data_IF_833241635439
#
_entry.id   IF_833241635439
#
_cell.length_a   1.000
_cell.length_b   1.000
_cell.length_c   1.000
_cell.angle_alpha   90.00
_cell.angle_beta   90.00
_cell.angle_gamma   90.00
#
_symmetry.space_group_name_H-M   'P 1'
#
loop_
_entity.id
_entity.type
_entity.pdbx_description
1 polymer ?
#
# COMPACT_ATOMS: atom_id res chain seq x y z
N UNK A 1 57.09 15.16 9.55
CA UNK A 1 55.72 15.14 10.23
C UNK A 1 55.99 13.76 10.77
N UNK A 2 55.11 14.05 12.20
CA UNK A 2 55.34 12.39 12.55
C UNK A 2 54.41 12.23 13.47
N UNK A 3 53.91 11.70 14.17
CA UNK A 3 52.47 11.77 15.06
C UNK A 3 52.63 11.37 16.34
N UNK A 4 52.51 11.60 17.72
CA UNK A 4 52.99 11.54 18.73
C UNK A 4 52.71 9.65 18.78
N UNK A 5 52.91 9.46 19.81
CA UNK A 5 53.48 8.02 19.44
C UNK A 5 54.31 6.87 19.11
N UNK A 6 54.44 7.43 17.73
CA UNK A 6 55.35 6.84 16.75
C UNK A 6 56.69 7.29 16.79
N UNK A 7 57.42 6.15 16.01
CA UNK A 7 59.27 6.24 15.80
C UNK A 7 59.74 7.00 15.17
N UNK A 8 60.47 8.00 15.34
CA UNK A 8 61.27 8.53 14.39
C UNK A 8 62.69 8.13 14.67
N UNK A 9 63.47 8.10 13.19
CA UNK A 9 64.52 7.71 12.72
C UNK A 9 65.73 8.60 12.54
N UNK A 10 66.84 8.02 12.72
CA UNK A 10 67.75 9.23 12.64
C UNK A 10 68.75 8.66 11.70
N UNK A 11 69.41 8.29 10.72
CA UNK A 11 70.35 7.72 10.35
C UNK A 11 71.50 8.47 10.38
N UNK A 12 72.81 8.14 10.79
CA UNK A 12 74.00 8.88 10.93
C UNK A 12 74.24 8.94 9.45
N UNK A 13 75.35 9.27 8.48
CA UNK A 13 76.15 8.96 7.60
C UNK A 13 77.29 9.29 8.21
N UNK A 14 77.97 7.89 9.35
CA UNK A 14 79.11 8.03 9.86
C UNK A 14 80.50 8.37 9.02
N UNK A 15 80.84 9.03 9.38
CA UNK A 15 81.98 9.15 8.27
C UNK A 15 83.65 8.85 8.59
N UNK A 16 83.55 8.55 9.91
CA UNK A 16 84.47 7.70 10.36
C UNK A 16 83.58 6.31 11.71
N UNK A 17 84.64 5.25 11.46
CA UNK A 17 83.93 4.34 12.41
C UNK A 17 84.04 4.56 13.97
N UNK A 18 85.01 5.40 13.93
CA UNK A 18 85.50 5.67 15.46
C UNK A 18 84.85 6.62 16.39
N UNK A 19 84.01 7.22 15.53
CA UNK A 19 83.37 8.62 16.03
C UNK A 19 82.47 8.09 17.32
N UNK A 20 81.92 8.94 18.18
CA UNK A 20 80.95 8.57 19.08
C UNK A 20 79.75 9.86 18.61
N UNK A 21 78.80 9.15 18.99
CA UNK A 21 77.42 10.21 18.95
C UNK A 21 76.70 10.61 20.25
N UNK A 22 76.36 12.11 20.09
CA UNK A 22 75.11 12.13 21.16
C UNK A 22 74.13 12.75 20.18
N UNK A 23 72.84 12.07 20.69
CA UNK A 23 71.33 12.43 19.76
C UNK A 23 70.61 13.07 20.96
N UNK A 24 70.25 14.97 20.81
CA UNK A 24 69.32 15.01 21.99
C UNK A 24 68.33 15.74 21.00
N UNK A 25 67.01 15.07 21.12
CA UNK A 25 65.85 14.65 21.11
C UNK A 25 64.72 16.24 21.63
N UNK A 26 64.74 16.82 21.26
CA UNK A 26 63.98 17.99 22.17
C UNK A 26 62.31 19.23 21.11
N UNK A 27 61.25 18.86 22.14
CA UNK A 27 60.36 19.66 21.47
C UNK A 27 60.54 21.23 22.47
N UNK A 28 61.04 21.28 23.38
CA UNK A 28 60.87 22.53 23.78
C UNK A 28 62.60 22.72 25.24
N UNK A 29 62.66 23.38 26.54
CA UNK A 29 63.39 23.10 27.34
C UNK A 29 62.57 22.28 28.25
N UNK A 30 61.57 21.56 27.96
CA UNK A 30 60.98 20.77 29.00
C UNK A 30 60.48 19.23 28.72
N UNK A 31 60.85 19.54 27.36
CA UNK A 31 60.26 18.15 26.43
C UNK A 31 61.79 18.25 25.72
N UNK A 32 62.32 17.40 26.82
CA UNK A 32 64.12 16.58 25.81
C UNK A 32 64.28 15.53 26.71
N UNK A 33 65.29 14.67 25.55
CA UNK A 33 65.64 13.37 25.52
C UNK A 33 66.81 13.25 24.60
N UNK A 34 68.02 12.70 25.58
CA UNK A 34 69.17 12.19 25.16
C UNK A 34 69.35 10.82 24.78
N UNK A 35 70.01 10.42 24.02
CA UNK A 35 71.07 9.46 24.16
C UNK A 35 72.49 9.33 23.24
N UNK A 36 73.05 8.43 23.91
CA UNK A 36 74.62 8.54 23.69
C UNK A 36 74.88 6.89 22.75
N UNK A 37 75.67 7.42 22.22
CA UNK A 37 75.51 6.80 20.92
C UNK A 37 77.35 6.54 20.61
N UNK A 38 77.75 4.64 20.86
CA UNK A 38 78.88 4.42 20.67
C UNK A 38 79.18 4.41 19.52
N UNK A 39 81.03 4.03 18.96
CA UNK A 39 81.20 4.20 17.94
C UNK A 39 80.93 3.48 16.76
N UNK A 40 80.85 3.39 15.48
CA UNK A 40 80.27 2.93 14.59
C UNK A 40 78.78 2.36 14.10
N UNK A 41 77.96 2.86 15.26
CA UNK A 41 76.79 2.90 15.43
C UNK A 41 76.10 4.24 13.93
N UNK A 42 75.58 3.71 13.39
CA UNK A 42 75.07 4.58 11.92
C UNK A 42 73.50 5.05 12.27
N UNK A 43 72.76 4.20 12.99
CA UNK A 43 71.60 4.68 12.91
C UNK A 43 70.59 4.58 14.33
N UNK A 44 70.12 5.35 14.57
CA UNK A 44 68.96 5.54 16.19
C UNK A 44 67.89 6.27 16.22
N UNK A 45 66.68 5.43 16.59
CA UNK A 45 65.68 6.04 16.93
C UNK A 45 65.15 6.37 18.37
N UNK A 46 63.67 7.33 18.48
CA UNK A 46 62.82 7.54 19.23
C UNK A 46 61.84 7.19 18.93
N UNK A 47 60.56 6.77 19.99
CA UNK A 47 59.03 7.13 20.12
C UNK A 47 58.79 8.44 20.65
N UNK A 48 58.08 9.16 19.42
CA UNK A 48 57.57 10.64 20.31
C UNK A 48 56.54 10.39 21.45
N UNK A 49 57.35 10.65 22.42
CA UNK A 49 56.12 10.72 23.83
C UNK A 49 54.49 11.17 23.53
N UNK A 50 53.86 10.40 23.63
CA UNK A 50 52.54 11.41 23.73
C UNK A 50 52.12 12.87 24.64
N UNK A 51 53.19 13.08 25.58
CA UNK A 51 53.34 14.26 26.32
C UNK A 51 53.68 15.23 25.57
N UNK A 52 54.32 15.10 24.47
CA UNK A 52 55.04 16.21 23.91
C UNK A 52 53.97 16.56 23.13
N UNK A 53 54.06 18.15 22.94
CA UNK A 53 52.83 18.81 22.31
C UNK A 53 53.51 18.63 21.15
N UNK A 54 52.42 19.20 19.89
CA UNK A 54 52.34 19.11 18.84
C UNK A 54 53.01 20.67 18.06
N UNK A 55 53.63 20.41 16.91
CA UNK A 55 54.52 21.46 16.72
C UNK A 55 55.93 21.62 16.44
N UNK A 56 57.14 22.19 16.07
CA UNK A 56 58.08 21.94 15.69
C UNK A 56 59.26 21.48 16.41
N UNK A 57 59.71 20.06 16.45
CA UNK A 57 60.76 19.60 16.92
C UNK A 57 62.48 19.47 16.87
N UNK A 58 62.89 19.01 17.58
CA UNK A 58 64.68 18.95 16.82
C UNK A 58 65.01 17.87 17.35
N UNK A 59 66.09 16.89 16.51
CA UNK A 59 67.26 16.30 16.40
C UNK A 59 68.90 16.60 16.45
N UNK A 60 69.21 17.47 17.68
CA UNK A 60 70.56 17.69 17.21
C UNK A 60 71.29 16.82 17.52
N UNK A 61 72.37 16.38 16.78
CA UNK A 61 73.40 15.54 16.54
C UNK A 61 74.87 16.24 16.96
N UNK A 62 75.20 15.63 17.96
CA UNK A 62 76.88 15.87 17.94
C UNK A 62 78.04 14.85 18.02
N UNK A 63 78.87 15.34 17.53
CA UNK A 63 79.89 14.15 16.97
C UNK A 63 81.00 14.14 17.68
N UNK A 64 81.69 13.29 18.30
CA UNK A 64 82.76 13.35 19.56
C UNK A 64 83.86 12.08 19.12
N UNK A 65 85.26 12.55 19.01
CA UNK A 65 86.45 11.84 18.60
C UNK A 65 86.64 10.39 19.40
N UNK A 66 86.02 10.68 20.39
CA UNK A 66 86.31 9.71 21.61
C UNK A 66 84.66 9.18 22.77
N UNK A 67 84.84 8.12 23.20
CA UNK A 67 83.79 7.29 24.09
C UNK A 67 83.50 8.52 25.30
N UNK A 68 84.22 9.42 25.71
CA UNK A 68 84.24 10.09 26.68
C UNK A 68 83.22 11.06 26.87
N UNK A 69 82.62 11.41 25.30
CA UNK A 69 82.07 12.67 24.60
C UNK A 69 82.75 14.04 25.48
N UNK A 70 83.73 14.43 25.60
CA UNK A 70 84.63 15.41 25.78
C UNK A 70 85.15 15.98 24.49
N UNK A 71 85.60 15.66 23.54
CA UNK A 71 85.75 16.58 22.28
C UNK A 71 84.75 16.36 21.46
N UNK A 72 84.11 17.37 21.45
CA UNK A 72 83.17 17.39 20.11
C UNK A 72 84.08 18.16 18.87
N UNK A 73 83.59 17.85 17.93
CA UNK A 73 83.53 17.69 16.11
C UNK A 73 83.20 18.69 15.40
N UNK A 74 81.90 18.55 15.83
CA UNK A 74 81.11 18.88 15.14
C UNK A 74 78.99 19.16 15.49
N UNK A 75 78.21 19.84 15.10
CA UNK A 75 77.16 19.85 15.59
C UNK A 75 76.27 19.70 14.33
N UNK A 76 75.12 19.35 14.22
CA UNK A 76 74.03 19.61 13.17
C UNK A 76 72.48 19.40 13.89
N UNK A 77 72.30 20.52 13.45
CA UNK A 77 70.69 20.44 14.05
C UNK A 77 69.32 19.96 12.76
N UNK A 78 68.69 18.84 13.11
CA UNK A 78 67.07 18.87 12.38
C UNK A 78 65.74 19.25 12.91
N UNK A 79 65.41 19.68 12.05
CA UNK A 79 63.81 19.92 12.83
C UNK A 79 62.96 18.56 12.33
N UNK A 80 61.62 18.54 13.02
CA UNK A 80 60.58 17.94 11.95
C UNK A 80 59.60 18.52 12.82
N UNK A 81 58.04 17.98 12.34
CA UNK A 81 56.91 18.45 13.25
C UNK A 81 56.19 17.24 13.40
N UNK A 82 55.75 17.67 14.93
CA UNK A 82 54.70 16.59 16.03
C UNK A 82 53.49 17.09 15.44
N UNK A 83 52.82 15.87 15.01
CA UNK A 83 51.23 16.05 15.22
C UNK A 83 50.62 15.47 15.64
N UNK A 84 49.44 15.56 15.84
CA UNK A 84 48.27 14.61 16.90
C UNK A 84 48.44 13.25 15.68
N UNK A 85 48.70 12.30 16.58
CA UNK A 85 47.86 10.70 16.46
C UNK A 85 46.55 10.69 16.14
N UNK A 86 46.36 10.62 14.78
CA UNK A 86 44.67 10.52 14.71
C UNK A 86 43.71 9.58 15.22
N UNK A 87 44.69 8.67 15.45
CA UNK A 87 43.55 7.24 16.35
C UNK A 87 43.73 7.63 17.89
N UNK A 88 44.60 8.30 18.23
CA UNK A 88 44.31 8.81 20.11
C UNK A 88 42.93 10.17 19.57
N UNK A 89 42.45 10.93 19.23
CA UNK A 89 40.65 11.58 19.06
C UNK A 89 39.78 10.64 18.74
N UNK A 90 39.53 9.81 20.42
CA UNK A 90 38.08 9.72 20.25
C UNK A 90 37.00 10.24 20.33
N UNK A 91 35.75 10.32 19.27
CA UNK A 91 34.92 11.07 19.47
C UNK A 91 34.18 10.44 20.46
N UNK A 92 32.93 11.76 21.41
CA UNK A 92 31.96 10.87 21.89
C UNK A 92 30.66 11.08 21.54
N UNK A 93 29.81 9.87 21.01
CA UNK A 93 28.93 10.20 20.16
C UNK A 93 27.85 10.74 21.48
N UNK A 94 27.74 11.07 22.38
CA UNK A 94 26.40 11.36 23.10
C UNK A 94 25.06 11.14 23.67
N UNK A 95 24.19 11.64 23.80
CA UNK A 95 22.72 11.10 23.96
C UNK A 95 21.81 11.11 22.89
N UNK A 96 21.21 10.24 22.37
CA UNK A 96 20.16 10.27 21.23
C UNK A 96 18.77 9.81 22.16
N UNK A 97 18.05 11.24 21.99
CA UNK A 97 16.56 11.15 22.51
C UNK A 97 15.62 11.43 21.02
N UNK A 98 14.35 11.01 20.82
CA UNK A 98 13.37 10.40 20.79
C UNK A 98 12.05 10.98 20.59
N UNK A 99 11.29 12.01 20.04
CA UNK A 99 10.46 12.80 20.64
C UNK A 99 9.49 12.51 19.58
N UNK A 100 8.09 12.15 19.81
CA UNK A 100 6.72 12.11 19.01
C UNK A 100 6.20 13.81 18.95
N UNK A 101 6.73 13.63 17.48
CA UNK A 101 5.48 15.31 16.79
C UNK A 101 4.28 14.83 16.00
N UNK A 102 3.28 15.23 16.47
CA UNK A 102 1.71 14.86 16.04
C UNK A 102 1.35 16.33 15.32
N UNK A 103 0.82 16.23 13.89
CA UNK A 103 -0.02 17.48 13.32
C UNK A 103 -1.56 17.28 14.47
N UNK A 104 -1.90 18.54 14.33
CA UNK A 104 -3.05 18.69 14.54
C UNK A 104 -4.48 18.08 14.21
N UNK A 105 -4.14 17.07 13.46
CA UNK A 105 -5.33 16.39 12.69
C UNK A 105 -5.09 15.01 13.54
N UNK A 106 -4.00 14.72 13.72
CA UNK A 106 -4.33 13.55 15.08
C UNK A 106 -4.71 14.02 16.21
N UNK A 107 -5.27 13.21 17.12
CA UNK A 107 -6.07 13.26 18.58
C UNK A 107 -4.81 13.67 19.61
N UNK A 108 -4.74 14.80 20.06
CA UNK A 108 -3.67 14.86 20.86
C UNK A 108 -3.46 14.00 22.50
N UNK A 109 -4.14 13.17 22.64
CA UNK A 109 -4.17 12.25 23.77
C UNK A 109 -3.73 10.72 23.15
N UNK A 110 -3.63 10.52 21.66
CA UNK A 110 -3.14 9.69 21.30
C UNK A 110 -1.53 9.41 21.64
N UNK A 111 -0.88 9.14 22.44
CA UNK A 111 0.50 9.20 22.63
C UNK A 111 1.40 7.79 22.17
N UNK A 112 1.23 8.16 20.39
CA UNK A 112 1.60 6.50 19.91
C UNK A 112 1.70 7.22 18.21
N UNK A 113 3.12 6.43 17.60
CA UNK A 113 3.53 6.72 16.29
C UNK A 113 2.14 5.90 15.52
N UNK A 114 1.43 7.40 14.11
CA UNK A 114 0.69 6.83 13.56
C UNK A 114 1.10 7.26 12.39
N UNK A 115 0.92 5.82 11.33
CA UNK A 115 1.63 5.90 9.68
C UNK A 115 0.91 7.26 9.24
N UNK A 116 1.78 7.69 8.37
CA UNK A 116 1.46 8.44 7.51
C UNK A 116 1.10 10.08 8.01
N UNK A 117 1.14 10.09 9.20
CA UNK A 117 1.51 11.40 10.29
C UNK A 117 2.30 11.91 11.19
N UNK A 118 2.17 10.91 11.83
CA UNK A 118 3.24 11.11 12.97
C UNK A 118 4.63 11.99 12.13
N UNK A 119 5.60 12.40 13.00
CA UNK A 119 7.10 12.33 12.75
C UNK A 119 7.69 11.88 13.76
N UNK A 120 8.99 11.86 13.81
CA UNK A 120 10.03 11.52 14.96
C UNK A 120 11.15 12.67 15.03
N UNK A 121 11.45 13.63 16.23
CA UNK A 121 12.09 14.43 16.41
C UNK A 121 13.52 13.76 17.24
N UNK A 122 14.32 13.18 16.47
CA UNK A 122 15.76 13.32 17.02
C UNK A 122 16.21 14.43 17.77
N UNK A 123 17.33 14.01 18.54
CA UNK A 123 18.20 15.29 19.36
C UNK A 123 19.56 14.30 19.82
N UNK A 124 20.61 14.61 19.43
CA UNK A 124 21.82 14.37 20.03
C UNK A 124 22.32 15.31 20.89
N UNK A 125 22.64 14.70 22.47
CA UNK A 125 23.25 16.21 22.95
C UNK A 125 24.23 15.27 23.40
N UNK A 126 25.63 16.15 23.73
CA UNK A 126 26.51 15.93 24.81
C UNK A 126 27.65 15.24 23.80
N UNK A 127 27.49 15.23 22.55
CA UNK A 127 28.39 14.74 21.29
C UNK A 127 29.30 15.16 21.47
N UNK A 128 31.05 14.73 21.12
CA UNK A 128 32.02 15.79 21.12
C UNK A 128 32.91 14.87 19.59
N UNK A 129 33.48 16.01 18.99
CA UNK A 129 34.49 14.98 18.08
C UNK A 129 35.91 14.92 18.60
N UNK A 130 35.94 15.35 19.40
CA UNK A 130 37.24 15.01 20.36
C UNK A 130 38.30 16.12 20.39
N UNK A 131 38.76 16.20 21.28
CA UNK A 131 39.52 17.49 21.80
C UNK A 131 40.54 17.92 20.29
N UNK A 132 40.79 18.83 19.83
CA UNK A 132 41.36 19.14 18.67
C UNK A 132 41.06 19.16 17.18
N UNK A 133 39.83 18.25 17.47
CA UNK A 133 38.87 17.81 16.27
C UNK A 133 37.42 18.79 15.85
N UNK A 134 37.25 18.29 14.67
CA UNK A 134 35.74 18.74 14.54
C UNK A 134 34.94 17.71 13.99
N UNK A 135 33.55 18.02 13.30
CA UNK A 135 32.44 17.23 13.18
C UNK A 135 33.16 16.79 11.60
N UNK A 136 33.11 15.60 10.99
CA UNK A 136 33.50 15.62 9.57
C UNK A 136 31.93 15.02 9.24
N UNK A 137 31.08 14.41 10.10
CA UNK A 137 29.83 13.95 9.97
C UNK A 137 28.86 13.92 11.24
N UNK A 138 27.70 14.22 11.33
CA UNK A 138 26.65 13.81 12.47
C UNK A 138 25.58 13.47 11.22
N UNK A 139 25.54 11.45 11.26
CA UNK A 139 24.54 11.01 11.07
C UNK A 139 23.71 10.69 11.94
N UNK A 140 21.95 11.48 12.17
CA UNK A 140 20.86 10.53 12.58
C UNK A 140 19.81 9.99 11.33
N UNK A 141 19.78 9.20 12.16
CA UNK A 141 19.00 8.26 11.02
C UNK A 141 17.48 7.39 12.10
N UNK A 142 16.25 7.13 10.98
CA UNK A 142 15.21 6.91 11.71
C UNK A 142 14.29 5.75 10.56
N UNK A 143 14.32 4.57 10.98
CA UNK A 143 14.11 3.34 9.40
C UNK A 143 14.77 3.93 8.62
N UNK A 144 14.51 4.29 7.47
CA UNK A 144 14.86 4.59 6.15
C UNK A 144 15.02 6.10 5.92
N UNK A 145 14.42 6.82 6.91
CA UNK A 145 14.80 8.19 6.85
C UNK A 145 16.53 8.68 7.58
N UNK A 146 17.06 9.65 7.08
CA UNK A 146 18.42 9.93 7.25
C UNK A 146 18.66 11.22 7.37
N UNK A 147 19.54 12.15 7.96
CA UNK A 147 20.24 13.38 7.47
C UNK A 147 21.35 13.26 8.12
N UNK A 148 22.74 13.78 7.40
CA UNK A 148 23.83 14.00 7.11
C UNK A 148 24.15 15.77 7.53
N UNK A 149 24.89 16.15 8.67
CA UNK A 149 25.44 17.24 8.80
C UNK A 149 26.66 17.67 9.99
N UNK A 150 27.16 18.34 9.35
CA UNK A 150 28.33 18.75 10.43
C UNK A 150 28.26 19.50 11.17
N UNK A 151 27.25 19.72 11.94
CA UNK A 151 27.00 20.91 12.74
C UNK A 151 25.21 20.41 13.44
N UNK A 152 24.78 19.84 12.75
CA UNK A 152 23.00 19.78 13.34
C UNK A 152 22.82 18.68 13.94
N UNK A 153 22.72 18.89 15.52
CA UNK A 153 22.45 17.83 16.07
C UNK A 153 21.10 17.42 16.31
N UNK A 154 19.71 18.19 15.26
CA UNK A 154 18.75 18.03 15.60
C UNK A 154 18.22 17.26 13.69
N UNK A 155 17.21 16.24 14.35
CA UNK A 155 16.48 15.62 12.64
C UNK A 155 14.83 15.25 13.27
N UNK A 156 14.34 16.25 12.09
CA UNK A 156 12.82 15.74 12.31
C UNK A 156 12.79 15.00 11.11
N UNK A 157 11.73 13.41 11.32
CA UNK A 157 11.56 12.97 9.99
C UNK A 157 10.63 13.78 9.39
N UNK A 158 10.30 13.04 8.24
CA UNK A 158 8.71 13.37 7.01
C UNK A 158 7.74 12.33 7.81
N UNK A 159 6.54 12.44 7.53
CA UNK A 159 5.73 11.36 8.40
C UNK A 159 6.32 9.94 7.84
N UNK A 160 5.98 9.28 9.22
CA UNK A 160 6.42 8.32 8.98
C UNK A 160 5.62 6.82 7.99
N UNK A 161 6.08 6.37 7.15
CA UNK A 161 5.23 5.77 6.33
C UNK A 161 5.47 4.26 6.61
N UNK A 162 6.43 3.54 7.26
CA UNK A 162 6.80 1.95 7.62
C UNK A 162 6.04 1.88 8.96
N UNK A 163 5.42 1.04 8.82
CA UNK A 163 5.10 0.53 10.04
C UNK A 163 5.36 -0.55 10.87
N UNK A 164 5.76 -1.01 12.34
CA UNK A 164 6.02 -1.69 13.33
C UNK A 164 7.08 -1.12 14.25
N UNK A 165 8.12 -1.65 14.39
CA UNK A 165 9.69 -1.12 15.21
C UNK A 165 10.66 -0.59 14.26
N UNK A 166 10.64 0.50 14.42
CA UNK A 166 11.96 1.04 13.26
C UNK A 166 12.89 1.94 14.24
N UNK A 167 14.22 1.44 14.24
CA UNK A 167 15.17 2.09 14.91
C UNK A 167 15.95 3.09 14.60
N UNK A 168 16.21 4.37 15.69
CA UNK A 168 16.65 5.03 15.32
C UNK A 168 18.02 5.64 15.60
N UNK A 169 18.99 5.85 15.22
CA UNK A 169 20.51 5.72 15.51
C UNK A 169 21.19 7.31 14.90
N UNK A 170 22.57 7.59 16.00
CA UNK A 170 23.35 8.59 15.83
C UNK A 170 23.89 8.07 15.78
N UNK A 171 25.35 8.30 14.70
CA UNK A 171 26.85 8.41 14.66
C UNK A 171 27.16 9.38 14.03
N UNK A 172 28.52 10.03 14.77
CA UNK A 172 29.61 10.87 14.56
C UNK A 172 30.90 10.36 14.47
N UNK A 173 31.30 11.07 13.16
CA UNK A 173 33.01 10.80 12.57
C UNK A 173 33.33 12.40 12.67
N UNK A 174 34.71 11.86 13.43
CA UNK A 174 35.52 13.35 13.18
C UNK A 174 36.01 13.52 11.57
N UNK A 175 37.25 14.78 11.76
CA UNK A 175 38.15 15.29 10.87
C UNK A 175 38.79 14.36 10.36
N UNK A 176 39.62 13.79 11.41
CA UNK A 176 40.17 11.95 11.60
C UNK A 176 39.63 11.02 11.21
N UNK A 177 38.75 10.95 10.49
CA UNK A 177 37.82 9.33 10.47
C UNK A 177 37.29 8.51 11.23
N UNK A 178 37.93 8.93 13.04
CA UNK A 178 36.98 8.05 13.75
C UNK A 178 35.39 8.34 14.01
N UNK A 179 35.04 7.27 14.55
CA UNK A 179 33.50 7.16 14.87
C UNK A 179 33.12 6.60 16.17
N UNK A 180 31.87 7.16 16.75
CA UNK A 180 31.26 7.01 17.96
C UNK A 180 29.60 6.45 17.77
N UNK A 181 29.07 5.98 18.24
CA UNK A 181 27.37 5.67 18.13
C UNK A 181 26.72 5.74 19.41
N UNK A 182 25.98 6.69 19.32
CA UNK A 182 24.81 6.74 20.40
C UNK A 182 23.90 5.20 20.66
N UNK A 183 23.72 4.93 22.00
CA UNK A 183 22.43 4.18 22.13
C UNK A 183 21.19 4.10 21.19
N UNK A 184 21.14 3.03 19.91
CA UNK A 184 20.05 3.14 19.43
C UNK A 184 18.94 3.08 20.37
N UNK A 185 17.80 3.80 19.87
CA UNK A 185 16.70 3.96 20.34
C UNK A 185 15.43 3.53 19.37
N UNK A 186 14.23 2.77 19.85
CA UNK A 186 13.23 2.13 18.61
C UNK A 186 12.16 2.93 19.34
N UNK A 187 11.39 2.81 18.60
CA UNK A 187 10.06 3.55 18.28
C UNK A 187 8.95 2.64 17.59
N UNK A 188 7.90 2.64 17.72
CA UNK A 188 6.67 1.67 17.13
C UNK A 188 5.77 2.47 16.67
N UNK A 189 5.97 2.46 15.27
CA UNK A 189 4.74 3.58 14.62
C UNK A 189 3.33 2.19 14.44
N UNK A 190 2.35 2.66 14.83
CA UNK A 190 1.12 1.98 14.10
C UNK A 190 0.52 2.42 12.63
N UNK A 191 -0.14 1.25 12.26
CA UNK A 191 -1.30 1.46 10.95
C UNK A 191 -2.33 2.02 10.84
N UNK A 192 -2.74 2.86 10.23
CA UNK A 192 -3.73 3.11 9.82
C UNK A 192 -4.32 3.17 8.29
N UNK A 193 -5.78 3.43 8.64
CA UNK A 193 -6.71 3.19 7.07
C UNK A 193 -7.81 3.79 7.57
N UNK A 194 -8.39 4.46 6.41
CA UNK A 194 -9.90 5.29 7.31
C UNK A 194 -11.03 3.87 7.07
N UNK A 195 -12.14 4.19 8.07
CA UNK A 195 -13.33 3.03 7.79
C UNK A 195 -13.67 2.60 7.11
N UNK A 196 -13.77 1.71 6.71
CA UNK A 196 -13.96 -0.18 5.68
C UNK A 196 -15.13 -0.70 5.67
N UNK A 197 -16.17 -0.06 5.00
CA UNK A 197 -17.67 -1.13 4.92
C UNK A 197 -16.95 -2.37 4.06
N UNK A 198 -16.80 -3.33 5.19
CA UNK A 198 -17.16 -5.02 4.76
C UNK A 198 -18.49 -5.19 4.24
N UNK A 199 -19.48 -4.76 4.43
CA UNK A 199 -20.78 -5.11 4.08
C UNK A 199 -21.69 -3.86 4.42
N UNK A 200 -22.39 -3.73 3.46
CA UNK A 200 -23.83 -2.78 3.92
C UNK A 200 -25.40 -3.84 3.55
N UNK A 201 -26.20 -3.59 4.12
CA UNK A 201 -27.66 -4.02 3.28
C UNK A 201 -28.53 -3.41 4.09
N UNK A 202 -29.28 -3.05 2.94
CA UNK A 202 -30.94 -2.11 3.15
C UNK A 202 -31.93 -3.07 3.12
N UNK A 203 -33.15 -3.09 3.56
CA UNK A 203 -34.47 -3.47 3.32
C UNK A 203 -35.91 -2.85 3.87
N UNK A 204 -36.99 -2.87 2.96
CA UNK A 204 -37.70 -2.43 3.56
C UNK A 204 -38.27 -3.09 4.82
N UNK A 205 -39.00 -2.58 5.69
CA UNK A 205 -39.84 -3.18 6.87
C UNK A 205 -40.59 -2.90 7.52
N UNK A 206 -41.60 -3.60 8.11
CA UNK A 206 -41.79 -2.92 9.32
C UNK A 206 -41.44 -2.18 10.70
N UNK A 207 -41.93 -1.45 11.46
CA UNK A 207 -41.68 -1.01 12.92
C UNK A 207 -40.71 -2.01 13.55
N UNK A 208 -40.68 -3.20 13.64
CA UNK A 208 -40.43 -4.11 14.45
C UNK A 208 -39.37 -4.82 13.70
N UNK A 209 -38.75 -4.26 11.82
CA UNK A 209 -37.76 -4.94 11.71
C UNK A 209 -38.03 -6.29 10.69
N UNK A 210 -39.51 -6.85 10.39
CA UNK A 210 -39.73 -7.74 9.73
C UNK A 210 -39.91 -7.28 8.55
N UNK A 211 -39.03 -8.04 7.43
CA UNK A 211 -39.20 -7.52 5.72
C UNK A 211 -40.54 -7.47 5.22
N UNK A 212 -40.71 -6.18 5.10
CA UNK A 212 -42.20 -6.20 3.83
C UNK A 212 -42.15 -4.90 2.96
N UNK A 213 -42.52 -5.44 1.82
CA UNK A 213 -42.21 -4.27 0.75
C UNK A 213 -42.92 -2.85 1.21
N UNK A 214 -44.29 -3.27 1.76
CA UNK A 214 -44.90 -2.03 1.64
C UNK A 214 -44.33 -1.04 3.24
N UNK A 215 -43.50 -1.61 3.96
CA UNK A 215 -43.42 -0.88 4.86
C UNK A 215 -43.09 0.09 5.09
N UNK A 216 -43.09 1.01 6.23
CA UNK A 216 -42.87 2.30 6.30
C UNK A 216 -41.01 2.67 6.96
N UNK A 217 -40.81 1.50 6.92
CA UNK A 217 -39.10 1.71 8.03
C UNK A 217 -38.07 0.90 6.93
N UNK A 218 -37.54 0.99 7.00
CA UNK A 218 -35.98 0.60 6.28
C UNK A 218 -34.68 -0.03 7.48
N UNK A 219 -35.10 -1.40 7.61
CA UNK A 219 -33.62 -2.08 8.16
C UNK A 219 -32.51 -2.19 7.68
N UNK A 220 -31.42 -1.23 8.12
CA UNK A 220 -30.02 -1.26 7.74
C UNK A 220 -28.95 -2.16 8.56
N UNK A 221 -28.08 -2.82 7.92
CA UNK A 221 -27.17 -3.37 8.65
C UNK A 221 -25.82 -3.13 8.08
N UNK A 222 -24.83 -2.49 9.43
CA UNK A 222 -23.55 -1.78 8.20
C UNK A 222 -22.46 -2.93 9.15
N UNK A 223 -21.51 -3.68 8.66
CA UNK A 223 -20.31 -3.77 8.82
C UNK A 223 -18.99 -3.08 8.83
N UNK A 224 -18.56 -2.10 9.44
CA UNK A 224 -17.20 -1.39 9.65
C UNK A 224 -15.84 -1.73 10.27
N UNK A 225 -15.19 -1.85 9.80
CA UNK A 225 -13.88 -2.24 10.15
C UNK A 225 -12.89 -1.11 10.55
N UNK A 226 -12.59 -0.52 11.56
CA UNK A 226 -11.52 0.75 11.99
C UNK A 226 -9.93 -0.22 11.77
N UNK A 227 -9.33 0.52 12.05
CA UNK A 227 -7.74 0.68 12.61
C UNK A 227 -7.83 0.67 13.67
N UNK A 228 -7.07 0.17 14.62
CA UNK A 228 -7.10 0.05 15.82
C UNK A 228 -6.04 1.38 16.12
N UNK A 229 -5.05 1.66 15.67
CA UNK A 229 -3.94 2.28 16.34
C UNK A 229 -3.75 1.91 17.89
N UNK A 230 -2.87 0.60 18.39
CA UNK A 230 -3.06 0.34 19.75
C UNK A 230 -3.85 0.79 20.82
N UNK A 231 -5.42 0.67 19.71
CA UNK A 231 -6.64 0.50 21.04
C UNK A 231 -6.97 1.99 21.39
N UNK A 232 -6.14 3.32 20.63
CA UNK A 232 -6.44 4.53 20.64
C UNK A 232 -7.54 5.27 19.74
N UNK A 233 -7.73 3.97 18.88
CA UNK A 233 -8.79 4.59 17.28
C UNK A 233 -10.14 3.72 18.28
N UNK A 234 -10.72 4.44 17.95
CA UNK A 234 -12.64 3.81 17.66
C UNK A 234 -13.43 4.54 16.85
N UNK A 235 -14.71 3.74 16.54
CA UNK A 235 -15.40 4.36 15.65
C UNK A 235 -16.26 5.60 17.00
N UNK A 236 -16.41 6.30 16.00
CA UNK A 236 -16.57 7.90 16.91
C UNK A 236 -18.45 8.25 16.41
N UNK A 237 -18.68 7.84 15.51
CA UNK A 237 -19.91 8.20 14.56
C UNK A 237 -19.94 6.30 13.76
N UNK A 238 -21.28 6.34 13.58
CA UNK A 238 -21.57 5.24 12.67
C UNK A 238 -23.63 5.64 12.19
N UNK A 239 -23.54 6.11 11.52
CA UNK A 239 -25.25 6.92 11.21
C UNK A 239 -25.68 6.77 9.71
N UNK A 240 -27.06 6.47 9.68
CA UNK A 240 -27.73 6.11 8.40
C UNK A 240 -28.49 7.56 8.21
N UNK A 241 -29.10 7.81 7.52
CA UNK A 241 -29.51 8.37 6.13
C UNK A 241 -30.32 7.74 5.38
N UNK A 242 -31.55 8.37 4.50
CA UNK A 242 -32.24 7.49 3.52
C UNK A 242 -33.12 8.93 2.58
N UNK A 243 -33.18 8.83 1.42
CA UNK A 243 -33.36 9.64 0.22
C UNK A 243 -34.55 8.82 -0.43
N UNK A 244 -35.15 9.41 -1.39
CA UNK A 244 -36.37 8.75 -2.48
C UNK A 244 -34.98 8.76 -3.49
N UNK A 245 -35.12 7.38 -4.48
CA UNK A 245 -34.08 6.60 -5.30
C UNK A 245 -34.20 8.03 -6.41
N UNK A 246 -32.78 8.85 -6.67
CA UNK A 246 -32.39 9.63 -7.54
C UNK A 246 -33.03 11.10 -6.79
N UNK A 247 -33.29 10.98 -5.75
CA UNK A 247 -33.02 12.58 -4.68
C UNK A 247 -31.92 12.48 -4.00
N UNK A 248 -31.61 13.62 -3.86
CA UNK A 248 -30.53 14.43 -2.98
C UNK A 248 -31.48 15.09 -1.87
N UNK A 249 -31.95 15.03 -1.22
CA UNK A 249 -32.59 15.12 -0.65
C UNK A 249 -32.80 14.33 0.91
N UNK A 250 -31.65 14.20 1.44
CA UNK A 250 -31.81 13.46 2.64
C UNK A 250 -32.60 13.68 4.20
N UNK A 251 -32.91 12.43 4.92
CA UNK A 251 -33.80 12.30 6.09
C UNK A 251 -32.17 12.93 6.73
N UNK A 252 -33.06 13.35 8.02
CA UNK A 252 -31.98 13.57 9.39
C UNK A 252 -31.24 12.16 9.54
N UNK A 253 -29.84 12.41 9.85
CA UNK A 253 -28.97 10.90 10.25
C UNK A 253 -30.00 10.28 11.44
N UNK A 254 -29.51 9.01 11.49
CA UNK A 254 -29.91 8.21 12.68
C UNK A 254 -28.67 7.02 13.04
N UNK A 255 -28.88 7.36 14.27
CA UNK A 255 -27.18 6.59 14.77
C UNK A 255 -27.63 5.09 14.56
N UNK A 256 -26.61 4.24 13.73
CA UNK A 256 -26.81 2.84 13.85
C UNK A 256 -26.15 1.66 14.62
N UNK A 257 -26.01 0.43 14.92
CA UNK A 257 -24.92 0.05 15.33
C UNK A 257 -24.04 -1.17 15.09
N UNK A 258 -22.99 -1.04 14.44
CA UNK A 258 -22.23 -1.65 13.95
C UNK A 258 -22.21 -3.35 14.15
N UNK A 259 -22.46 -3.61 12.98
CA UNK A 259 -22.80 -5.37 12.88
C UNK A 259 -23.83 -5.60 12.81
N UNK A 260 -25.21 -5.25 13.19
CA UNK A 260 -26.41 -5.37 13.97
C UNK A 260 -27.47 -4.42 12.86
N UNK A 261 -28.60 -5.25 12.71
CA UNK A 261 -29.55 -4.75 12.22
C UNK A 261 -29.89 -3.32 12.75
N UNK A 262 -30.24 -2.67 12.56
CA UNK A 262 -31.43 -0.66 12.72
C UNK A 262 -32.50 -0.67 12.22
N UNK A 263 -33.78 0.03 12.51
CA UNK A 263 -34.58 0.28 11.75
C UNK A 263 -34.32 1.86 12.27
N UNK A 264 -34.59 2.18 10.98
CA UNK A 264 -34.25 3.47 10.15
C UNK A 264 -35.72 4.08 10.25
N UNK A 265 -36.41 5.47 10.10
CA UNK A 265 -37.40 6.25 9.15
C UNK A 265 -38.51 6.10 9.67
N UNK A 266 -39.70 5.54 8.99
CA UNK A 266 -41.24 6.08 9.80
C UNK A 266 -42.02 6.47 9.11
N UNK A 267 -42.01 6.85 7.61
CA UNK A 267 -42.90 7.65 7.05
C UNK A 267 -42.21 7.51 5.31
N UNK A 268 -41.49 6.51 5.20
CA UNK A 268 -41.40 6.34 3.69
C UNK A 268 -42.82 5.56 3.18
N UNK A 269 -42.74 6.30 1.67
CA UNK A 269 -43.87 6.23 0.75
C UNK A 269 -44.66 4.36 0.43
N UNK A 270 -44.81 4.02 0.24
CA UNK A 270 -45.22 2.69 -0.27
C UNK A 270 -44.57 1.83 -1.82
N UNK A 271 -44.66 2.96 -2.77
CA UNK A 271 -44.96 3.00 -4.38
C UNK A 271 -43.40 3.80 -4.68
N UNK A 272 -42.13 4.31 -3.98
CA UNK A 272 -41.05 4.76 -4.52
C UNK A 272 -40.11 3.82 -3.72
N UNK A 273 -38.68 3.82 -4.61
CA UNK A 273 -37.52 3.29 -3.96
C UNK A 273 -36.87 4.18 -3.09
N UNK A 274 -36.08 3.76 -2.42
CA UNK A 274 -34.87 4.48 -1.35
C UNK A 274 -33.85 4.01 -1.15
N UNK A 275 -32.94 4.85 -1.46
CA UNK A 275 -31.37 4.95 -1.41
C UNK A 275 -30.93 5.49 0.11
N UNK A 276 -29.72 4.13 1.03
CA UNK A 276 -29.66 4.69 2.31
C UNK A 276 -28.45 4.80 1.90
N UNK A 277 -27.85 5.66 2.74
CA UNK A 277 -26.09 6.15 2.49
C UNK A 277 -25.91 5.80 4.17
N UNK A 278 -24.74 5.25 4.66
CA UNK A 278 -23.90 5.18 5.74
C UNK A 278 -22.35 6.01 5.59
N UNK A 279 -22.29 6.70 7.32
CA UNK A 279 -21.29 7.41 7.24
C UNK A 279 -20.98 6.99 8.40
N UNK A 280 -19.79 6.51 8.61
CA UNK A 280 -18.58 5.99 9.51
C UNK A 280 -17.96 7.15 9.59
N UNK A 281 -17.41 7.59 11.06
CA UNK A 281 -16.13 8.34 11.22
C UNK A 281 -15.60 7.94 12.59
N UNK A 282 -14.20 7.66 12.10
CA UNK A 282 -13.05 7.39 13.26
C UNK A 282 -12.71 8.33 14.25
N UNK A 283 -11.93 8.02 15.10
CA UNK A 283 -11.34 9.22 15.85
C UNK A 283 -10.35 10.37 14.95
N UNK A 284 -9.30 9.38 14.00
CA UNK A 284 -8.93 10.51 13.44
C UNK A 284 -9.68 11.38 12.56
N UNK A 285 -10.65 10.68 11.88
CA UNK A 285 -11.58 11.37 10.91
C UNK A 285 -12.17 12.18 11.96
N UNK A 286 -12.98 12.08 12.61
CA UNK A 286 -13.23 13.43 13.69
C UNK A 286 -12.26 14.37 13.95
N UNK A 287 -10.96 14.00 14.37
CA UNK A 287 -10.00 15.65 14.37
C UNK A 287 -10.04 16.04 13.03
N UNK A 288 -9.82 15.00 11.95
CA UNK A 288 -9.23 15.83 10.86
C UNK A 288 -10.62 16.15 10.24
N UNK A 289 -11.69 16.05 10.45
CA UNK A 289 -12.93 16.68 9.87
C UNK A 289 -13.58 15.78 8.43
N UNK A 290 -12.79 14.83 8.27
CA UNK A 290 -13.23 13.74 7.39
C UNK A 290 -14.46 12.31 7.50
N UNK A 291 -14.35 11.94 6.91
CA UNK A 291 -15.76 10.46 7.02
C UNK A 291 -15.28 9.76 5.63
N UNK A 292 -15.73 8.67 6.48
CA UNK A 292 -16.11 7.42 5.18
C UNK A 292 -17.38 7.20 4.96
N UNK A 293 -17.82 7.19 3.55
CA UNK A 293 -19.59 6.84 3.31
C UNK A 293 -19.85 6.36 2.16
N UNK A 294 -20.85 4.81 2.30
CA UNK A 294 -20.72 4.20 1.03
C UNK A 294 -22.87 4.29 1.05
N UNK A 295 -23.29 4.37 -0.04
CA UNK A 295 -24.57 3.65 -0.57
C UNK A 295 -25.39 2.43 -1.27
N UNK A 296 -26.14 2.08 -0.16
CA UNK A 296 -27.64 1.20 -1.38
C UNK A 296 -28.48 1.53 -1.71
N UNK A 297 -29.51 0.65 -2.11
CA UNK A 297 -30.55 0.97 -2.59
C UNK A 297 -31.07 0.22 -1.82
N UNK A 298 -32.56 0.75 -1.04
CA UNK A 298 -33.62 -0.36 -0.71
C UNK A 298 -34.51 -0.49 -1.60
N UNK A 299 -35.30 -1.27 -1.35
CA UNK A 299 -36.06 -1.70 -2.87
C UNK A 299 -37.52 -2.07 -2.24
N UNK A 300 -38.92 -1.55 -3.11
CA UNK A 300 -40.10 -2.06 -3.17
C UNK A 300 -40.45 -2.93 -4.14
N UNK A 301 -41.69 -3.65 -3.55
CA UNK A 301 -41.99 -4.93 -4.77
C UNK A 301 -42.47 -4.22 -5.62
N UNK A 302 -43.29 -3.49 -5.90
CA UNK A 302 -43.95 -2.86 -6.62
C UNK A 302 -43.05 -1.76 -7.89
N UNK A 303 -42.17 -2.15 -7.84
CA UNK A 303 -41.12 -1.54 -8.93
C UNK A 303 -40.39 -2.69 -9.20
N UNK A 304 -40.44 -2.66 -10.67
CA UNK A 304 -39.77 -3.39 -11.90
C UNK A 304 -38.33 -3.07 -11.61
N UNK A 305 -37.49 -3.52 -11.21
CA UNK A 305 -36.23 -2.95 -11.05
C UNK A 305 -34.93 -3.59 -12.03
N UNK A 306 -34.92 -2.47 -13.04
CA UNK A 306 -33.88 -3.17 -13.95
C UNK A 306 -32.56 -2.98 -13.59
N UNK A 307 -32.09 -4.25 -13.04
CA UNK A 307 -30.78 -4.22 -12.59
C UNK A 307 -29.87 -4.29 -13.73
N UNK A 308 -28.75 -3.37 -13.66
CA UNK A 308 -28.33 -3.69 -15.26
C UNK A 308 -26.74 -4.24 -14.68
N UNK A 309 -26.27 -5.31 -14.51
CA UNK A 309 -24.50 -5.96 -14.21
C UNK A 309 -23.97 -5.42 -15.07
N UNK A 310 -22.77 -5.30 -14.69
CA UNK A 310 -21.06 -4.97 -15.65
C UNK A 310 -21.03 -5.45 -17.21
N UNK A 311 -21.93 -6.57 -17.53
CA UNK A 311 -22.47 -7.59 -18.40
C UNK A 311 -23.60 -6.86 -19.33
N UNK A 312 -23.74 -5.86 -19.20
CA UNK A 312 -25.02 -5.58 -20.25
C UNK A 312 -26.72 -6.22 -19.72
N UNK A 313 -26.81 -7.22 -19.07
CA UNK A 313 -27.96 -7.68 -18.39
C UNK A 313 -28.87 -7.21 -17.78
N UNK A 314 -29.85 -7.36 -18.38
CA UNK A 314 -31.55 -6.45 -17.51
C UNK A 314 -32.05 -7.95 -16.81
N UNK A 315 -32.10 -7.94 -15.47
CA UNK A 315 -32.73 -8.42 -14.59
C UNK A 315 -33.91 -8.21 -14.00
N UNK A 316 -34.87 -9.07 -13.65
CA UNK A 316 -36.52 -8.38 -13.14
C UNK A 316 -36.34 -9.11 -12.16
N UNK A 317 -36.72 -9.13 -11.05
CA UNK A 317 -36.91 -9.44 -9.76
C UNK A 317 -35.90 -10.69 -9.21
N UNK A 318 -34.33 -10.25 -9.58
CA UNK A 318 -33.28 -11.50 -9.41
C UNK A 318 -31.59 -10.50 -9.93
N UNK A 319 -30.69 -11.25 -9.10
CA UNK A 319 -29.80 -10.67 -9.87
C UNK A 319 -29.26 -11.63 -11.00
N UNK A 320 -29.36 -10.73 -12.75
CA UNK A 320 -28.83 -11.53 -13.65
C UNK A 320 -27.81 -12.28 -13.43
N UNK A 321 -27.77 -13.84 -13.79
CA UNK A 321 -26.55 -14.74 -13.96
C UNK A 321 -25.93 -15.12 -15.46
N UNK A 322 -26.80 -14.12 -16.61
CA UNK A 322 -26.21 -14.77 -17.62
C UNK A 322 -26.03 -13.40 -18.42
N UNK A 323 -25.08 -13.36 -19.37
CA UNK A 323 -24.38 -12.40 -19.72
C UNK A 323 -25.55 -12.12 -21.18
N UNK A 324 -25.86 -10.55 -21.48
CA UNK A 324 -26.68 -10.40 -22.86
C UNK A 324 -27.92 -11.09 -22.86
N UNK A 325 -28.52 -11.47 -22.02
CA UNK A 325 -30.18 -11.92 -21.34
C UNK A 325 -31.00 -11.47 -20.80
N UNK A 326 -32.86 -11.01 -20.85
CA UNK A 326 -33.69 -10.89 -20.05
C UNK A 326 -33.90 -11.88 -19.22
N UNK A 327 -33.26 -11.87 -17.72
CA UNK A 327 -33.53 -13.09 -16.73
C UNK A 327 -35.01 -12.71 -16.12
N UNK A 328 -36.19 -13.22 -16.22
CA UNK A 328 -37.17 -12.94 -15.05
C UNK A 328 -37.06 -14.30 -13.98
N UNK A 329 -37.51 -14.22 -12.85
CA UNK A 329 -37.39 -15.13 -11.96
C UNK A 329 -39.01 -15.20 -11.48
N UNK A 330 -39.45 -16.52 -12.33
CA UNK A 330 -41.07 -16.71 -11.82
C UNK A 330 -42.14 -16.44 -13.14
N UNK A 331 -43.17 -16.98 -13.22
CA UNK A 331 -44.15 -16.91 -13.83
C UNK A 331 -44.38 -15.07 -14.43
N UNK A 332 -43.69 -15.02 -15.79
CA UNK A 332 -44.13 -13.63 -16.22
C UNK A 332 -44.93 -13.80 -17.61
N UNK A 333 -46.02 -12.59 -17.69
CA UNK A 333 -46.22 -11.70 -18.73
C UNK A 333 -46.20 -10.79 -19.36
N UNK A 334 -46.57 -11.46 -20.61
CA UNK A 334 -45.55 -10.15 -21.90
C UNK A 334 -47.09 -9.58 -22.68
N UNK A 335 -47.50 -8.19 -22.24
CA UNK A 335 -48.31 -7.45 -23.28
C UNK A 335 -47.83 -6.65 -24.25
N UNK A 336 -48.75 -6.55 -25.53
CA UNK A 336 -48.46 -5.38 -26.45
C UNK A 336 -49.55 -4.60 -26.42
N UNK A 337 -49.40 -3.28 -25.77
CA UNK A 337 -50.72 -2.02 -25.55
C UNK A 337 -51.53 -2.75 -24.21
N UNK A 338 -52.64 -3.01 -24.24
CA UNK A 338 -53.34 -3.41 -23.43
C UNK A 338 -53.69 -4.87 -22.91
N UNK A 339 -53.00 -5.64 -23.87
CA UNK A 339 -53.49 -7.32 -24.30
C UNK A 339 -52.40 -8.04 -23.42
N UNK A 340 -52.54 -8.88 -22.80
CA UNK A 340 -51.37 -9.62 -22.35
C UNK A 340 -51.83 -10.84 -23.52
N UNK A 341 -49.98 -11.52 -23.73
CA UNK A 341 -49.97 -12.09 -24.61
C UNK A 341 -49.86 -13.50 -23.57
N UNK A 342 -51.04 -14.08 -23.55
CA UNK A 342 -51.26 -15.67 -22.97
C UNK A 342 -49.62 -16.28 -23.82
N UNK A 343 -48.74 -16.74 -23.72
CA UNK A 343 -47.52 -17.54 -23.81
C UNK A 343 -47.58 -17.73 -25.88
N UNK A 344 -48.44 -16.64 -26.40
CA UNK A 344 -48.21 -16.84 -28.03
C UNK A 344 -47.94 -15.55 -28.12
N UNK A 345 -46.64 -15.86 -29.57
CA UNK A 345 -45.92 -14.80 -29.87
C UNK A 345 -47.03 -14.95 -31.37
N UNK A 346 -47.11 -14.01 -32.11
CA UNK A 346 -48.12 -13.66 -32.86
C UNK A 346 -47.16 -14.09 -34.30
N UNK A 347 -47.51 -15.08 -35.18
CA UNK A 347 -46.57 -15.05 -36.87
C UNK A 347 -46.20 -13.79 -37.60
N UNK A 348 -46.42 -12.78 -37.32
CA UNK A 348 -45.96 -11.02 -37.94
C UNK A 348 -45.06 -10.74 -37.00
N UNK A 349 -44.69 -11.63 -35.47
CA UNK A 349 -43.27 -11.13 -34.80
C UNK A 349 -42.49 -12.32 -34.74
N UNK A 350 -42.27 -13.28 -35.39
CA UNK A 350 -41.78 -14.79 -35.22
C UNK A 350 -41.84 -15.62 -34.34
N UNK A 351 -43.52 -15.13 -33.63
CA UNK A 351 -44.00 -16.38 -33.13
C UNK A 351 -45.27 -17.45 -33.69
N UNK A 352 -45.23 -18.73 -33.67
CA UNK A 352 -46.23 -19.53 -34.20
C UNK A 352 -47.61 -19.59 -34.13
N UNK A 353 -48.13 -18.00 -33.35
CA UNK A 353 -49.33 -17.58 -33.04
C UNK A 353 -50.28 -18.70 -32.29
N UNK A 354 -50.24 -19.79 -32.16
CA UNK A 354 -50.63 -21.24 -31.28
C UNK A 354 -50.10 -21.55 -30.33
N UNK A 355 -51.32 -21.80 -29.30
CA UNK A 355 -51.14 -22.13 -27.94
C UNK A 355 -51.14 -23.92 -27.71
N UNK A 356 -51.14 -24.53 -29.01
CA UNK A 356 -50.63 -26.01 -28.96
C UNK A 356 -49.86 -26.11 -30.35
N UNK A 357 -49.05 -27.23 -30.27
CA UNK A 357 -48.39 -27.80 -31.28
C UNK A 357 -48.95 -27.85 -32.61
N UNK A 358 -50.29 -28.50 -32.21
CA UNK A 358 -50.88 -28.72 -33.78
C UNK A 358 -51.50 -27.24 -34.53
N UNK A 359 -52.06 -26.35 -33.29
CA UNK A 359 -52.56 -24.60 -33.51
C UNK A 359 -51.26 -24.33 -34.03
N UNK A 360 -49.86 -24.48 -33.61
CA UNK A 360 -49.07 -23.53 -33.88
C UNK A 360 -48.43 -24.00 -36.09
N UNK A 361 -48.54 -25.66 -35.78
CA UNK A 361 -48.49 -25.81 -37.01
C UNK A 361 -49.70 -25.77 -37.83
N UNK A 362 -51.02 -25.34 -37.95
CA UNK A 362 -51.50 -25.20 -38.60
C UNK A 362 -51.51 -23.33 -38.85
N UNK A 363 -51.51 -22.86 -37.87
CA UNK A 363 -51.35 -21.28 -38.14
C UNK A 363 -49.58 -21.09 -38.87
N UNK A 364 -48.75 -21.77 -38.90
CA UNK A 364 -47.39 -21.78 -39.98
C UNK A 364 -48.02 -22.05 -41.16
N UNK A 365 -48.87 -22.78 -41.28
CA UNK A 365 -49.05 -23.58 -42.90
C UNK A 365 -50.31 -23.04 -43.39
N UNK A 366 -51.02 -22.45 -42.86
CA UNK A 366 -52.00 -21.21 -43.26
C UNK A 366 -51.42 -19.64 -43.82
N UNK A 367 -50.04 -19.06 -43.27
CA UNK A 367 -49.28 -18.34 -43.60
C UNK A 367 -48.60 -18.13 -45.04
N UNK A 368 -49.10 -19.07 -45.27
CA UNK A 368 -47.42 -19.49 -46.35
C UNK A 368 -48.77 -19.22 -47.97
N UNK A 369 -47.98 -18.40 -48.81
CA UNK A 369 -48.98 -17.97 -49.92
C UNK A 369 -49.40 -19.51 -50.36
N UNK A 370 -50.41 -19.34 -51.32
CA UNK A 370 -50.83 -20.80 -52.35
C UNK A 370 -49.77 -20.66 -53.66
N UNK A 371 -48.97 -21.79 -52.96
CA UNK A 371 -48.47 -21.86 -54.48
C UNK A 371 -48.69 -23.31 -55.30
N UNK A 372 -48.25 -23.06 -56.59
CA UNK A 372 -48.17 -24.54 -57.35
C UNK A 372 -47.44 -25.63 -57.19
N UNK A 373 -48.29 -26.71 -56.55
CA UNK A 373 -46.88 -27.73 -56.41
C UNK A 373 -46.20 -28.17 -57.25
N UNK A 374 -44.49 -28.57 -57.17
CA UNK A 374 -43.83 -29.18 -58.11
C UNK A 374 -43.25 -30.34 -58.00
N UNK A 375 -43.21 -31.44 -58.54
CA UNK A 375 -43.08 -32.91 -58.65
C UNK A 375 -41.65 -33.15 -57.52
N UNK A 376 -40.79 -32.26 -57.36
CA UNK A 376 -39.53 -32.21 -55.89
C UNK A 376 -40.31 -31.79 -54.87
N UNK A 377 -41.66 -30.69 -54.82
CA UNK A 377 -41.74 -30.04 -52.99
C UNK A 377 -42.06 -31.06 -52.22
N UNK A 378 -41.37 -30.65 -50.73
CA UNK A 378 -41.33 -31.71 -49.93
C UNK A 378 -42.37 -31.58 -49.10
N UNK A 379 -43.16 -32.46 -48.68
CA UNK A 379 -44.51 -32.47 -47.75
C UNK A 379 -43.98 -32.70 -46.67
N UNK A 380 -43.83 -31.96 -45.27
CA UNK A 380 -43.05 -32.39 -44.44
C UNK A 380 -44.49 -33.73 -43.42
N UNK A 381 -43.73 -34.86 -42.40
CA UNK A 381 -44.53 -35.44 -42.10
C UNK A 381 -43.88 -36.09 -40.50
N UNK A 382 -44.97 -36.48 -40.14
CA UNK A 382 -44.93 -36.74 -38.63
C UNK A 382 -45.09 -38.42 -38.12
N UNK A 383 -43.93 -39.73 -37.88
CA UNK A 383 -44.29 -40.19 -37.56
C UNK A 383 -45.65 -40.88 -37.21
N UNK A 384 -46.41 -41.95 -36.55
CA UNK A 384 -47.77 -42.74 -35.99
C UNK A 384 -47.40 -42.36 -34.53
N UNK A 385 -45.86 -42.77 -33.99
CA UNK A 385 -45.80 -42.91 -33.14
C UNK A 385 -44.95 -41.36 -32.64
N UNK A 386 -44.72 -40.57 -33.29
CA UNK A 386 -44.50 -38.61 -32.88
C UNK A 386 -42.55 -38.79 -32.48
N UNK A 387 -42.34 -39.64 -32.53
CA UNK A 387 -40.88 -39.88 -32.25
C UNK A 387 -39.78 -39.41 -34.08
N UNK A 388 -40.25 -39.64 -34.40
CA UNK A 388 -39.66 -39.39 -35.87
C UNK A 388 -40.03 -38.39 -37.37
N UNK A 389 -39.76 -37.35 -37.42
CA UNK A 389 -40.05 -36.22 -38.12
C UNK A 389 -39.08 -36.13 -39.51
N UNK A 390 -39.84 -36.32 -40.72
CA UNK A 390 -39.40 -36.64 -42.11
C UNK A 390 -40.40 -35.98 -42.86
N UNK A 391 -39.47 -35.68 -44.58
CA UNK A 391 -40.85 -35.53 -45.56
C UNK A 391 -40.76 -36.52 -46.70
N UNK A 392 -41.48 -36.62 -46.82
CA UNK A 392 -41.94 -37.21 -48.69
C UNK A 392 -42.01 -36.33 -49.38
N UNK A 393 -41.44 -36.38 -50.79
CA UNK A 393 -41.80 -35.56 -52.11
C UNK A 393 -43.10 -35.89 -52.55
N UNK A 394 -43.86 -34.87 -53.44
CA UNK A 394 -44.84 -35.07 -54.11
C UNK A 394 -44.83 -35.97 -55.25
N UNK A 395 -43.71 -36.48 -55.40
CA UNK A 395 -43.63 -37.40 -56.40
C UNK A 395 -43.93 -38.64 -55.45
N UNK A 396 -43.32 -39.07 -54.30
CA UNK A 396 -43.70 -40.10 -53.60
C UNK A 396 -44.80 -40.28 -53.04
N UNK A 397 -45.17 -39.25 -53.18
CA UNK A 397 -47.04 -39.18 -52.59
C UNK A 397 -48.02 -39.73 -53.54
N UNK A 398 -47.78 -39.43 -54.97
CA UNK A 398 -48.33 -39.65 -55.53
C UNK A 398 -48.39 -40.87 -55.88
N UNK A 399 -46.95 -41.38 -55.77
CA UNK A 399 -46.59 -43.02 -55.88
C UNK A 399 -47.36 -44.16 -55.46
N UNK A 400 -47.38 -43.19 -53.55
CA UNK A 400 -47.83 -44.00 -52.64
C UNK A 400 -49.31 -44.33 -53.13
N UNK A 401 -50.02 -43.05 -53.47
CA UNK A 401 -51.63 -42.85 -54.27
C UNK A 401 -51.92 -43.75 -55.35
N UNK A 402 -50.91 -43.98 -55.73
CA UNK A 402 -50.95 -44.97 -56.99
C UNK A 402 -51.14 -44.55 -58.64
N UNK A 403 -50.63 -42.76 -58.50
CA UNK A 403 -50.48 -42.68 -59.65
C UNK A 403 -48.93 -42.54 -60.58
N UNK A 404 -48.97 -43.17 -61.82
CA UNK A 404 -48.04 -43.40 -62.62
C UNK A 404 -47.76 -42.38 -63.37
N UNK A 405 -46.83 -41.85 -63.49
CA UNK A 405 -46.50 -40.15 -64.39
C UNK A 405 -48.00 -38.91 -64.10
N UNK A 406 -48.06 -39.12 -63.00
CA UNK A 406 -49.48 -37.70 -62.92
C UNK A 406 -50.91 -38.23 -63.18
N UNK A 407 -51.02 -39.52 -63.65
CA UNK A 407 -52.24 -40.13 -64.42
C UNK A 407 -52.48 -41.33 -63.71
N UNK A 408 -54.11 -41.25 -63.24
CA UNK A 408 -54.74 -42.12 -61.93
C UNK A 408 -54.89 -43.41 -63.12
N UNK A 409 -54.46 -44.72 -62.49
CA UNK A 409 -54.77 -45.95 -63.07
C UNK A 409 -56.37 -46.16 -63.67
N UNK A 410 -56.65 -45.75 -64.66
CA UNK A 410 -58.65 -46.20 -64.78
C UNK A 410 -58.30 -47.88 -64.63
N UNK A 411 -59.17 -47.85 -63.36
CA UNK A 411 -59.98 -49.02 -62.91
C UNK A 411 -60.50 -49.68 -64.33
N UNK A 412 -59.41 -51.07 -64.59
CA UNK A 412 -59.96 -51.91 -65.83
C UNK A 412 -61.65 -52.76 -65.22
N UNK A 413 -62.68 -51.86 -65.20
CA UNK A 413 -64.34 -52.28 -65.59
C UNK A 413 -63.75 -54.15 -66.02
#
# INVERSE_FOLDING_TARGET
SIAQGSAIGLTLNAYEDSYCHIVRWSRDSTHAQTQYLDAGISYTSMSIPTSWPTGTAYAQLETYTDDSYSSCVGTEVYSFTITVDPASIVPTAGTLSVALVQPATVPSNWDVYVKGYSTAKLTLSGSSPGSGSSYKNILLSCGSQQKSSQSETTFTTNALMETGMLTCKAKITNAYGNAASATDKTITVYDYFSPIFASLAAYRCTSNGTPSDTGAYISVTASVTIASVNGKNSLVTLQAQYAPAGSDTWSTAQAITNGSATVIGGSIGGTSGYQVRVTAIDGLQNQSGSYSQTTVTALTSDHVIFCMDGGLNVSVGMQGTRQRAVQINGDWDIYHGATKLNGTIPISRGGTGGTTAAAALYNLINALSAITPVVGDRIPFMDADGNTTGYVTLADLLTALGFSNGILPLAKG
#
